data_IF_305522930017
#
_entry.id   IF_305522930017
#
_cell.length_a   1.000
_cell.length_b   1.000
_cell.length_c   1.000
_cell.angle_alpha   90.00
_cell.angle_beta   90.00
_cell.angle_gamma   90.00
#
_symmetry.space_group_name_H-M   'P 1'
#
loop_
_entity.id
_entity.type
_entity.pdbx_description
1 polymer ?
#
# COMPACT_ATOMS: atom_id res chain seq x y z
N UNK A 1 22.22 -55.18 80.61
CA UNK A 1 20.93 -54.54 80.79
C UNK A 1 19.59 -54.71 80.28
N UNK A 2 19.41 -56.28 79.72
CA UNK A 2 18.76 -56.23 78.87
C UNK A 2 17.58 -57.16 80.32
N UNK A 3 17.80 -58.16 80.98
CA UNK A 3 17.76 -58.67 82.11
C UNK A 3 16.51 -58.27 82.96
N UNK A 4 16.91 -57.19 83.20
CA UNK A 4 15.58 -56.47 84.72
C UNK A 4 14.29 -55.72 83.78
N UNK A 5 14.56 -55.35 82.39
CA UNK A 5 13.74 -54.95 81.57
C UNK A 5 11.93 -56.10 81.95
N UNK A 6 12.97 -57.22 81.56
CA UNK A 6 11.67 -58.34 81.07
C UNK A 6 11.15 -59.19 82.57
N UNK A 7 11.48 -58.53 83.66
CA UNK A 7 11.66 -59.39 85.12
C UNK A 7 10.25 -58.15 85.38
N UNK A 8 10.10 -56.96 85.46
CA UNK A 8 9.19 -56.15 85.92
C UNK A 8 7.86 -56.40 85.08
N UNK A 9 7.76 -56.49 83.77
CA UNK A 9 6.97 -56.53 82.80
C UNK A 9 6.10 -58.16 83.16
N UNK A 10 6.42 -58.84 83.81
CA UNK A 10 6.30 -60.31 83.98
C UNK A 10 5.19 -60.39 85.22
N UNK A 11 5.78 -59.50 86.57
CA UNK A 11 5.03 -59.19 87.50
C UNK A 11 3.85 -58.55 87.58
N UNK A 12 3.93 -57.70 86.54
CA UNK A 12 2.53 -56.59 86.40
C UNK A 12 1.61 -57.40 85.64
N UNK A 13 1.57 -58.47 85.00
CA UNK A 13 0.71 -59.52 83.69
C UNK A 13 -0.12 -60.05 84.61
N UNK A 14 0.47 -60.62 85.76
CA UNK A 14 -0.08 -61.62 86.57
C UNK A 14 -1.10 -61.62 87.80
N UNK A 15 -1.49 -60.62 88.22
CA UNK A 15 -1.81 -59.64 89.29
C UNK A 15 -3.02 -58.83 88.96
N UNK A 16 -3.67 -58.49 87.70
CA UNK A 16 -4.71 -57.71 87.77
C UNK A 16 -6.09 -58.40 86.89
N UNK A 17 -5.70 -59.92 87.17
CA UNK A 17 -6.80 -60.88 86.21
C UNK A 17 -7.97 -61.44 87.56
N UNK A 18 -7.94 -61.12 88.93
CA UNK A 18 -8.85 -61.61 89.48
C UNK A 18 -10.00 -60.99 90.07
N UNK A 19 -9.71 -59.56 89.68
CA UNK A 19 -10.33 -59.01 90.68
C UNK A 19 -11.39 -57.85 89.54
N UNK A 20 -12.19 -58.63 88.34
CA UNK A 20 -13.18 -58.45 87.62
C UNK A 20 -14.50 -58.97 88.21
N UNK A 21 -15.15 -57.94 88.96
CA UNK A 21 -16.52 -58.36 89.31
C UNK A 21 -17.56 -59.03 88.06
N UNK A 22 -18.67 -60.05 88.41
CA UNK A 22 -19.11 -60.19 86.55
C UNK A 22 -20.35 -58.96 86.28
N UNK A 23 -20.37 -58.54 86.84
CA UNK A 23 -21.03 -56.59 86.42
C UNK A 23 -20.45 -56.12 85.53
N UNK A 24 -19.13 -56.28 85.11
CA UNK A 24 -18.28 -55.08 84.36
C UNK A 24 -18.78 -55.64 83.22
N UNK A 25 -18.89 -57.15 82.86
CA UNK A 25 -19.60 -57.93 81.63
C UNK A 25 -20.46 -57.38 81.11
N UNK A 26 -21.33 -57.43 82.00
CA UNK A 26 -23.26 -56.75 81.85
C UNK A 26 -23.42 -55.42 81.74
N UNK A 27 -22.64 -54.61 82.05
CA UNK A 27 -22.12 -53.24 81.95
C UNK A 27 -21.65 -53.25 80.63
N UNK A 28 -20.73 -53.82 79.75
CA UNK A 28 -20.06 -53.64 78.33
C UNK A 28 -21.06 -53.95 77.36
N UNK A 29 -22.39 -55.30 77.51
CA UNK A 29 -22.69 -55.26 76.90
C UNK A 29 -24.15 -54.78 75.99
N UNK A 30 -24.13 -53.72 77.41
CA UNK A 30 -25.52 -52.63 77.40
C UNK A 30 -25.43 -51.47 76.56
N UNK A 31 -24.45 -51.55 75.96
CA UNK A 31 -23.60 -50.22 75.39
C UNK A 31 -24.16 -50.22 74.22
N UNK A 32 -25.35 -49.37 73.82
CA UNK A 32 -25.49 -48.95 72.50
C UNK A 32 -24.23 -48.20 72.31
N UNK A 33 -23.25 -48.72 70.85
CA UNK A 33 -23.15 -47.10 70.75
C UNK A 33 -22.71 -45.89 69.68
N UNK A 34 -22.92 -45.16 70.74
CA UNK A 34 -23.28 -43.65 70.33
C UNK A 34 -22.46 -43.11 69.43
N UNK A 35 -21.18 -42.99 69.49
CA UNK A 35 -20.13 -42.44 68.76
C UNK A 35 -20.38 -42.74 67.53
N UNK A 36 -21.13 -43.40 66.88
CA UNK A 36 -21.57 -43.59 65.00
C UNK A 36 -22.69 -42.65 65.19
N UNK A 37 -21.87 -41.57 64.54
CA UNK A 37 -22.87 -39.97 64.22
C UNK A 37 -23.77 -40.20 63.10
N UNK A 38 -25.22 -40.48 64.09
CA UNK A 38 -26.29 -40.31 62.76
C UNK A 38 -26.25 -39.81 61.68
N UNK A 39 -26.01 -40.58 60.94
CA UNK A 39 -26.71 -39.78 59.47
C UNK A 39 -27.56 -38.42 59.48
N UNK A 40 -26.76 -37.25 59.32
CA UNK A 40 -27.62 -35.80 59.31
C UNK A 40 -29.09 -36.37 58.13
N UNK A 41 -29.79 -36.45 58.03
CA UNK A 41 -30.94 -36.48 56.93
C UNK A 41 -30.81 -35.17 55.95
N UNK A 42 -30.18 -34.27 56.65
CA UNK A 42 -30.24 -32.77 55.16
C UNK A 42 -29.10 -33.36 54.49
N UNK A 43 -28.22 -34.04 54.59
CA UNK A 43 -27.35 -34.29 53.00
C UNK A 43 -27.79 -35.26 52.16
N UNK A 44 -29.36 -34.38 51.88
CA UNK A 44 -29.88 -35.02 50.31
C UNK A 44 -29.26 -33.96 49.17
N UNK A 45 -27.66 -33.37 49.69
CA UNK A 45 -27.41 -33.13 47.91
C UNK A 45 -26.20 -33.91 47.74
N UNK A 46 -26.83 -34.79 46.61
CA UNK A 46 -26.10 -35.61 46.05
C UNK A 46 -24.44 -35.35 46.04
N UNK A 47 -23.20 -36.84 45.98
CA UNK A 47 -22.08 -36.22 45.86
C UNK A 47 -21.72 -35.34 44.79
N UNK A 48 -22.47 -35.58 43.75
CA UNK A 48 -22.85 -34.91 42.39
C UNK A 48 -22.41 -33.29 42.50
N UNK A 49 -23.08 -32.73 43.44
CA UNK A 49 -23.79 -31.21 43.81
C UNK A 49 -22.62 -30.95 44.89
N UNK A 50 -21.82 -31.70 45.47
CA UNK A 50 -20.64 -32.04 46.24
C UNK A 50 -18.91 -31.63 45.16
N UNK A 51 -19.51 -32.34 44.19
CA UNK A 51 -18.14 -32.21 43.13
C UNK A 51 -18.56 -31.88 41.95
N UNK A 52 -19.51 -30.51 42.05
CA UNK A 52 -19.69 -29.76 40.87
C UNK A 52 -18.38 -28.44 41.05
N UNK A 53 -17.80 -28.71 40.24
CA UNK A 53 -16.51 -28.22 40.26
C UNK A 53 -16.73 -26.62 39.82
N UNK A 54 -16.46 -25.81 40.60
CA UNK A 54 -16.84 -24.40 40.35
C UNK A 54 -15.29 -24.00 39.87
N UNK A 55 -15.31 -23.28 38.69
CA UNK A 55 -14.11 -23.01 37.99
C UNK A 55 -13.27 -22.42 39.17
N UNK A 56 -12.09 -22.56 39.49
CA UNK A 56 -11.03 -21.58 40.05
C UNK A 56 -11.04 -20.05 39.80
N UNK A 57 -10.67 -19.51 40.60
CA UNK A 57 -10.38 -17.73 40.05
C UNK A 57 -9.63 -18.10 38.84
N UNK A 58 -8.12 -18.76 39.28
CA UNK A 58 -7.25 -18.80 38.19
C UNK A 58 -7.50 -19.33 36.86
N UNK A 59 -8.56 -20.42 36.98
CA UNK A 59 -8.83 -20.85 35.36
C UNK A 59 -9.65 -20.28 35.08
N UNK A 60 -10.77 -19.16 35.34
CA UNK A 60 -11.21 -17.63 34.99
C UNK A 60 -10.22 -17.35 34.14
N UNK A 61 -9.50 -16.15 34.87
CA UNK A 61 -8.71 -15.89 34.52
C UNK A 61 -7.98 -16.13 33.26
N UNK A 62 -7.26 -17.66 33.01
CA UNK A 62 -6.55 -18.11 32.29
C UNK A 62 -7.37 -18.34 31.07
N UNK A 63 -8.94 -18.71 31.00
CA UNK A 63 -9.58 -18.59 30.00
C UNK A 63 -9.64 -17.37 29.18
N UNK A 64 -9.50 -15.79 29.89
CA UNK A 64 -10.38 -14.90 29.81
C UNK A 64 -8.77 -14.15 29.33
N UNK A 65 -7.53 -14.69 29.42
CA UNK A 65 -6.45 -14.40 29.35
C UNK A 65 -6.15 -15.18 27.95
N UNK A 66 -6.70 -16.30 27.37
CA UNK A 66 -6.98 -16.94 26.28
C UNK A 66 -7.63 -16.33 25.31
N UNK A 67 -8.59 -15.89 25.56
CA UNK A 67 -9.75 -14.91 24.73
C UNK A 67 -9.50 -13.69 24.35
N UNK A 68 -8.60 -12.79 24.59
CA UNK A 68 -7.78 -11.55 24.40
C UNK A 68 -6.70 -12.03 23.73
N UNK A 69 -5.95 -13.04 23.99
CA UNK A 69 -4.54 -13.15 23.48
C UNK A 69 -5.00 -13.50 21.92
N UNK A 70 -6.46 -14.24 21.75
CA UNK A 70 -7.24 -15.26 20.56
C UNK A 70 -7.48 -13.34 19.88
N UNK A 71 -8.26 -12.82 20.34
CA UNK A 71 -8.52 -11.44 19.40
C UNK A 71 -7.38 -10.65 19.09
N UNK A 72 -6.58 -10.54 20.04
CA UNK A 72 -5.04 -9.72 20.02
C UNK A 72 -4.38 -10.05 18.49
N UNK A 73 -4.61 -11.57 18.20
CA UNK A 73 -3.78 -12.10 17.32
C UNK A 73 -4.66 -11.85 16.44
N UNK A 74 -5.95 -12.07 15.91
CA UNK A 74 -6.56 -12.02 14.51
C UNK A 74 -6.20 -10.34 14.36
N UNK A 75 -6.71 -9.22 15.39
CA UNK A 75 -6.16 -7.66 14.79
C UNK A 75 -4.93 -7.62 14.67
N UNK A 76 -3.55 -8.42 14.64
CA UNK A 76 -2.37 -8.16 14.84
C UNK A 76 -2.36 -9.28 13.09
N UNK A 77 -3.42 -9.93 12.61
CA UNK A 77 -3.52 -10.81 10.97
C UNK A 77 -3.98 -9.60 10.07
N UNK A 78 -4.96 -8.97 11.10
CA UNK A 78 -5.95 -7.73 9.72
C UNK A 78 -4.57 -6.84 9.64
N UNK A 79 -4.50 -6.45 10.67
CA UNK A 79 -3.34 -5.01 10.63
C UNK A 79 -2.48 -5.55 9.35
N UNK A 80 -1.54 -6.05 9.58
CA UNK A 80 -0.44 -7.00 8.53
C UNK A 80 -1.11 -7.02 7.13
N UNK A 81 -2.49 -8.14 7.06
CA UNK A 81 -2.99 -7.65 5.76
C UNK A 81 -3.50 -6.08 5.08
N UNK A 82 -3.49 -5.31 6.15
CA UNK A 82 -3.59 -3.68 5.55
C UNK A 82 -2.56 -3.30 5.26
N UNK A 83 -1.62 -3.39 6.09
CA UNK A 83 -0.35 -3.06 5.78
C UNK A 83 0.45 -3.75 4.22
N UNK A 84 -0.06 -4.54 3.68
CA UNK A 84 0.21 -5.73 2.69
C UNK A 84 -0.67 -4.67 1.64
N UNK A 85 -1.94 -4.70 1.91
CA UNK A 85 -3.15 -4.12 0.60
C UNK A 85 -2.36 -2.51 0.43
N UNK A 86 -1.88 -1.84 1.64
CA UNK A 86 -1.28 -0.32 1.50
C UNK A 86 -0.13 -0.23 0.88
N UNK A 87 1.05 -1.21 0.87
CA UNK A 87 2.26 -1.06 0.17
C UNK A 87 2.16 -1.25 -1.29
N UNK A 88 0.62 -2.49 -1.12
CA UNK A 88 0.84 -2.64 -3.56
C UNK A 88 0.34 -1.29 -3.63
N UNK A 89 -0.75 -0.38 -2.97
CA UNK A 89 -1.69 0.33 -3.56
C UNK A 89 -0.25 2.10 -3.51
N UNK A 90 0.84 1.99 -2.41
CA UNK A 90 2.05 2.77 -2.66
C UNK A 90 2.62 2.59 -4.05
N UNK A 91 3.20 1.27 -4.42
CA UNK A 91 3.54 1.12 -5.51
C UNK A 91 3.20 1.26 -6.36
N UNK A 92 1.58 0.58 -6.68
CA UNK A 92 0.87 0.80 -8.04
C UNK A 92 0.59 2.86 -8.24
N UNK A 93 0.67 3.92 -7.11
CA UNK A 93 0.69 4.87 -7.72
C UNK A 93 1.79 5.39 -7.70
N UNK A 94 2.78 4.75 -7.19
CA UNK A 94 4.38 5.33 -7.79
C UNK A 94 5.24 4.92 -9.16
N UNK A 95 4.32 3.64 -9.71
CA UNK A 95 4.80 3.05 -11.07
C UNK A 95 3.66 4.11 -12.14
N UNK A 96 2.37 4.71 -12.14
CA UNK A 96 1.64 5.15 -12.58
C UNK A 96 2.31 6.63 -12.32
N UNK A 97 2.42 7.29 -11.44
CA UNK A 97 3.34 8.44 -11.20
C UNK A 97 4.81 8.81 -12.52
N UNK A 98 5.64 7.80 -12.26
CA UNK A 98 6.14 7.75 -13.31
C UNK A 98 5.86 6.92 -14.59
N UNK A 99 5.35 6.61 -15.28
CA UNK A 99 4.29 6.39 -16.45
C UNK A 99 4.05 7.54 -16.96
N UNK A 100 3.28 8.72 -15.85
CA UNK A 100 2.93 9.70 -16.17
C UNK A 100 3.69 10.62 -16.71
N UNK A 101 5.33 10.75 -15.88
CA UNK A 101 6.46 11.80 -16.10
C UNK A 101 7.07 11.17 -17.56
N UNK A 102 7.46 10.22 -17.89
CA UNK A 102 7.66 9.98 -18.97
C UNK A 102 6.99 10.20 -20.28
N UNK A 103 5.42 10.05 -20.06
CA UNK A 103 4.88 10.54 -21.54
C UNK A 103 4.92 12.09 -21.17
N UNK A 104 4.80 13.22 -20.04
CA UNK A 104 4.60 14.37 -20.09
C UNK A 104 6.18 14.97 -20.48
N UNK A 105 7.85 14.18 -20.65
CA UNK A 105 8.63 15.01 -21.30
C UNK A 105 9.01 14.33 -22.50
N UNK A 106 8.42 13.33 -23.40
CA UNK A 106 8.20 13.08 -23.80
C UNK A 106 7.67 13.94 -25.22
N UNK A 107 6.24 14.11 -24.60
CA UNK A 107 5.25 15.52 -25.40
C UNK A 107 5.86 17.04 -25.15
N UNK A 108 6.82 17.10 -24.26
CA UNK A 108 7.64 18.25 -24.02
C UNK A 108 8.90 18.09 -24.82
N UNK A 109 9.22 17.46 -25.32
CA UNK A 109 10.57 16.97 -26.40
C UNK A 109 9.69 17.65 -27.69
N UNK A 110 8.63 16.63 -28.07
CA UNK A 110 8.05 16.88 -29.27
C UNK A 110 7.66 18.55 -29.66
N UNK A 111 7.17 19.26 -28.32
CA UNK A 111 6.67 20.37 -28.51
C UNK A 111 7.87 21.47 -28.99
N UNK A 112 9.05 20.90 -28.65
CA UNK A 112 9.97 21.80 -28.14
C UNK A 112 10.62 21.20 -30.26
N UNK A 113 10.90 20.63 -30.52
CA UNK A 113 11.22 19.81 -31.60
C UNK A 113 10.47 20.95 -32.53
N UNK A 114 8.59 20.67 -31.88
CA UNK A 114 7.95 21.30 -33.30
C UNK A 114 8.21 23.08 -33.17
N UNK A 115 8.24 23.35 -32.03
CA UNK A 115 8.67 24.95 -31.84
C UNK A 115 9.85 25.16 -32.91
N UNK A 116 11.00 24.89 -33.25
CA UNK A 116 12.16 25.18 -33.47
C UNK A 116 12.07 24.75 -35.08
N UNK A 117 11.16 23.24 -35.52
CA UNK A 117 10.50 23.94 -37.12
C UNK A 117 9.80 24.65 -37.56
N UNK A 118 8.55 25.46 -36.41
CA UNK A 118 7.64 26.34 -37.23
C UNK A 118 8.82 27.78 -37.23
N UNK A 119 9.80 28.01 -36.37
CA UNK A 119 10.75 29.16 -36.03
C UNK A 119 11.49 28.76 -37.54
N UNK A 120 12.24 27.41 -37.91
CA UNK A 120 12.70 27.27 -39.59
C UNK A 120 12.07 27.97 -40.31
N UNK A 121 10.65 27.24 -40.53
CA UNK A 121 9.88 27.57 -41.60
C UNK A 121 9.13 28.98 -41.70
N UNK A 122 8.94 29.24 -40.19
CA UNK A 122 8.94 31.35 -41.02
C UNK A 122 10.10 32.15 -41.13
N UNK A 123 11.05 31.22 -41.03
CA UNK A 123 12.46 32.34 -41.65
C UNK A 123 12.50 32.14 -42.97
N UNK A 124 11.91 30.45 -43.27
CA UNK A 124 12.24 30.28 -44.87
C UNK A 124 10.82 30.67 -45.51
N UNK A 125 9.63 31.00 -45.09
CA UNK A 125 8.64 32.00 -45.76
C UNK A 125 9.07 33.18 -45.61
N UNK A 126 9.65 33.77 -45.00
CA UNK A 126 10.41 35.36 -45.01
C UNK A 126 11.45 35.63 -46.11
N UNK A 127 12.88 34.25 -46.24
CA UNK A 127 13.49 34.49 -47.21
C UNK A 127 13.03 33.89 -48.42
N UNK A 128 12.08 33.11 -48.87
CA UNK A 128 10.98 33.00 -49.97
C UNK A 128 10.43 34.32 -50.39
N UNK A 129 10.22 34.86 -49.42
CA UNK A 129 9.25 36.24 -49.76
C UNK A 129 7.81 36.37 -49.96
N UNK A 130 7.55 34.59 -49.44
CA UNK A 130 6.17 34.20 -49.25
C UNK A 130 5.51 35.04 -48.01
N UNK A 131 5.81 35.85 -47.19
CA UNK A 131 5.67 36.52 -46.40
C UNK A 131 5.40 37.86 -46.70
N UNK A 132 5.40 38.30 -48.03
CA UNK A 132 5.15 39.59 -48.64
C UNK A 132 3.51 39.72 -47.96
N UNK A 133 3.01 40.88 -47.90
CA UNK A 133 1.45 41.18 -48.35
C UNK A 133 0.85 41.20 -49.71
N UNK A 134 -0.48 41.05 -49.95
CA UNK A 134 -0.71 41.30 -51.57
C UNK A 134 -0.34 42.83 -51.74
N UNK A 135 -0.51 43.85 -51.24
CA UNK A 135 -0.40 45.15 -51.24
C UNK A 135 1.36 45.08 -51.91
N UNK A 136 2.42 44.62 -50.98
CA UNK A 136 3.90 44.87 -51.87
C UNK A 136 3.93 44.08 -52.57
N UNK A 137 3.22 42.79 -52.96
CA UNK A 137 2.88 42.45 -54.83
C UNK A 137 2.61 43.07 -55.45
N UNK A 138 1.53 43.40 -55.22
CA UNK A 138 0.89 44.60 -56.21
C UNK A 138 1.68 45.91 -56.67
N UNK A 139 2.55 46.13 -55.41
CA UNK A 139 3.41 47.29 -55.59
C UNK A 139 4.80 47.34 -56.73
N UNK A 140 5.49 45.97 -56.29
CA UNK A 140 6.38 45.38 -56.77
C UNK A 140 6.04 45.02 -58.66
N UNK A 141 4.56 44.58 -58.87
CA UNK A 141 4.40 44.15 -60.21
C UNK A 141 3.91 45.48 -60.82
N UNK A 142 3.65 47.00 -60.52
CA UNK A 142 3.47 48.32 -60.89
C UNK A 142 4.54 48.41 -61.03
N UNK A 143 5.91 48.67 -60.41
CA UNK A 143 7.43 49.01 -60.65
C UNK A 143 7.64 48.28 -61.51
N UNK A 144 7.60 47.24 -61.50
CA UNK A 144 8.22 46.18 -62.69
C UNK A 144 7.70 47.10 -64.13
N UNK A 145 6.40 46.63 -64.15
CA UNK A 145 5.66 47.18 -65.31
C UNK A 145 6.28 48.47 -65.69
N UNK A 146 6.40 49.76 -65.12
CA UNK A 146 6.96 51.02 -65.01
C UNK A 146 8.51 50.13 -66.02
N UNK A 147 9.32 50.00 -65.26
CA UNK A 147 10.38 49.16 -66.06
C UNK A 147 10.38 48.83 -67.45
N UNK A 148 9.57 47.74 -67.61
CA UNK A 148 9.17 47.38 -68.89
C UNK A 148 8.84 48.30 -70.05
N UNK A 149 8.31 49.14 -69.33
CA UNK A 149 7.55 50.40 -70.40
C UNK A 149 9.18 51.14 -70.49
N UNK A 150 9.52 51.43 -69.71
CA UNK A 150 11.04 52.27 -69.60
C UNK A 150 12.04 51.58 -70.97
N UNK A 151 12.44 50.12 -71.03
CA UNK A 151 12.65 49.46 -71.45
C UNK A 151 12.37 49.50 -72.88
N UNK A 152 11.05 48.96 -73.14
CA UNK A 152 10.50 49.44 -74.27
C UNK A 152 10.29 50.42 -75.41
N UNK A 153 10.45 51.71 -74.90
CA UNK A 153 10.70 53.03 -75.15
C UNK A 153 12.18 52.87 -75.79
N UNK A 154 13.29 52.48 -74.81
CA UNK A 154 14.76 52.77 -75.03
C UNK A 154 14.91 52.37 -75.93
N UNK A 155 14.25 50.33 -76.42
CA UNK A 155 14.35 49.71 -77.56
C UNK A 155 13.70 50.15 -78.83
N UNK A 156 12.54 51.04 -78.62
CA UNK A 156 11.98 51.59 -80.08
C UNK A 156 12.96 53.05 -80.49
N UNK A 157 13.42 53.24 -79.52
CA UNK A 157 14.56 54.52 -80.11
C UNK A 157 15.83 54.21 -80.64
N UNK A 158 16.38 53.38 -79.83
CA UNK A 158 17.49 52.23 -80.46
C UNK A 158 17.09 52.10 -82.29
N UNK A 159 15.84 50.81 -82.51
CA UNK A 159 14.90 50.47 -83.63
C UNK A 159 15.26 51.47 -84.07
N UNK A 160 14.81 52.80 -84.35
CA UNK A 160 14.66 53.99 -84.96
C UNK A 160 16.23 54.50 -85.75
N UNK A 161 16.60 54.59 -84.49
CA UNK A 161 18.32 54.87 -84.88
C UNK A 161 19.27 53.79 -85.98
N UNK A 162 18.52 52.87 -85.61
CA UNK A 162 19.25 51.86 -86.34
C UNK A 162 18.73 51.94 -87.53
N UNK A 163 17.64 52.10 -87.96
CA UNK A 163 17.33 52.13 -89.65
C UNK A 163 17.31 53.44 -89.77
N UNK A 164 17.80 54.55 -89.35
CA UNK A 164 18.17 55.76 -89.79
C UNK A 164 19.82 55.31 -90.26
N UNK A 165 20.42 54.60 -89.74
CA UNK A 165 21.83 54.79 -89.89
C UNK A 165 21.88 53.64 -90.78
N UNK A 166 21.09 52.43 -90.87
CA UNK A 166 21.34 51.58 -92.46
C UNK A 166 20.43 52.49 -93.35
N UNK A 167 19.56 53.51 -93.48
CA UNK A 167 19.90 54.13 -94.51
C UNK A 167 20.47 55.27 -95.08
N UNK A 168 21.10 56.04 -93.92
CA UNK A 168 22.77 56.64 -94.47
C UNK A 168 23.63 55.80 -95.32
N UNK A 169 23.67 54.22 -94.45
CA UNK A 169 24.55 53.54 -95.43
C UNK A 169 24.13 52.88 -96.23
N UNK A 170 23.12 52.67 -97.06
CA UNK A 170 22.54 52.49 -98.08
C UNK A 170 23.09 53.71 -99.32
N UNK A 171 22.70 55.30 -98.89
CA UNK A 171 22.76 56.22 -99.31
C UNK A 171 24.13 56.32 -100.02
N UNK A 172 24.93 56.56 -99.16
CA UNK A 172 26.74 56.23 -99.23
C UNK A 172 27.25 55.36 -100.01
N UNK A 173 26.04 53.88 -100.49
CA UNK A 173 26.94 53.21 -101.46
C UNK A 173 26.26 52.93 -102.81
N UNK A 174 25.18 54.32 -102.91
CA UNK A 174 24.80 54.48 -103.93
C UNK A 174 25.13 56.02 -104.73
N UNK A 175 26.21 56.33 -104.24
CA UNK A 175 26.95 57.84 -104.60
C UNK A 175 28.68 56.83 -105.55
#
# INVERSE_FOLDING_TARGET
MSNAWKQIHRMKKITVGAAMTPEYHGWRSKRINDNIPRPREECVRSIEEHLRVVPSELEIIKEDFGKRSSELGKKIEQLEEEKMRLGLNVDIHKLEAEKLRKGKNKAEEDLDSLKTDYKKLRLSLRTAGLGKTSEQWQQEIKEEKTKVDQWEKKFQDARTRKSALEKSLLECQNE
#
